data_IF_581896216059
#
_entry.id   IF_581896216059
#
_cell.length_a   1.000
_cell.length_b   1.000
_cell.length_c   1.000
_cell.angle_alpha   90.00
_cell.angle_beta   90.00
_cell.angle_gamma   90.00
#
_symmetry.space_group_name_H-M   'P 1'
#
loop_
_entity.id
_entity.type
_entity.pdbx_description
1 polymer ?
#
# COMPACT_ATOMS: atom_id res chain seq x y z
N UNK A 1 12.09 10.88 -13.68
CA UNK A 1 11.87 9.47 -13.55
C UNK A 1 12.78 8.82 -13.41
N UNK A 2 12.84 8.08 -12.45
CA UNK A 2 14.44 7.11 -11.98
C UNK A 2 13.91 5.63 -12.27
N UNK A 3 15.01 4.70 -13.05
CA UNK A 3 14.54 3.38 -13.04
C UNK A 3 15.79 2.51 -12.25
N UNK A 4 14.97 1.79 -11.72
CA UNK A 4 15.70 0.71 -10.68
C UNK A 4 17.02 0.22 -11.23
N UNK A 5 17.87 -0.01 -9.98
CA UNK A 5 19.02 -0.80 -10.82
C UNK A 5 20.04 -0.98 -9.47
N UNK A 6 21.51 -1.72 -9.94
CA UNK A 6 22.01 -2.12 -8.83
C UNK A 6 22.03 -1.33 -7.87
N UNK A 7 22.09 0.07 -7.93
CA UNK A 7 22.51 0.74 -6.72
C UNK A 7 21.22 1.27 -5.80
N UNK A 8 20.07 0.94 -6.54
CA UNK A 8 18.46 1.13 -6.21
C UNK A 8 17.51 0.30 -6.71
N UNK A 9 17.63 -1.75 -6.58
CA UNK A 9 16.67 -2.23 -6.85
C UNK A 9 14.84 -1.94 -6.03
N UNK A 10 14.46 -2.63 -7.59
CA UNK A 10 13.36 -2.52 -6.98
C UNK A 10 12.94 -3.74 -7.24
N UNK A 11 12.21 -4.93 -6.51
CA UNK A 11 11.85 -5.73 -6.86
C UNK A 11 9.98 -6.28 -6.50
N UNK A 12 9.24 -6.47 -7.44
CA UNK A 12 7.68 -7.05 -6.97
C UNK A 12 7.38 -8.06 -7.13
N UNK A 13 6.78 -8.69 -6.30
CA UNK A 13 6.78 -10.60 -6.02
C UNK A 13 5.74 -10.62 -5.74
N UNK A 14 4.85 -11.71 -6.31
CA UNK A 14 3.42 -12.00 -5.57
C UNK A 14 4.05 -12.34 -3.84
N UNK A 15 2.58 -12.40 -3.28
CA UNK A 15 3.31 -12.72 -1.98
C UNK A 15 1.76 -13.86 -1.72
N UNK A 16 1.65 -15.34 -1.79
CA UNK A 16 0.40 -16.42 -1.81
C UNK A 16 0.12 -16.21 0.08
N UNK A 17 0.88 -15.92 0.79
CA UNK A 17 -0.04 -15.76 1.61
C UNK A 17 -1.07 -14.83 2.12
N UNK A 18 -1.91 -15.24 3.10
CA UNK A 18 -2.98 -14.04 3.36
C UNK A 18 -2.60 -12.92 4.22
N UNK A 19 -2.69 -11.81 3.91
CA UNK A 19 -2.27 -10.70 4.22
C UNK A 19 -3.46 -9.79 4.97
N UNK A 20 -3.52 -9.75 5.93
CA UNK A 20 -4.79 -8.81 6.53
C UNK A 20 -4.23 -7.72 7.58
N UNK A 21 -5.31 -6.77 7.25
CA UNK A 21 -5.00 -5.46 7.75
C UNK A 21 -6.53 -4.84 8.45
N UNK A 22 -6.01 -4.35 10.06
CA UNK A 22 -7.18 -4.26 10.51
C UNK A 22 -6.77 -2.56 11.44
N UNK A 23 -7.53 -1.94 11.61
CA UNK A 23 -6.73 -0.94 12.41
C UNK A 23 -8.53 -0.65 13.58
N UNK A 24 -7.81 -0.59 14.71
CA UNK A 24 -8.82 -0.85 16.15
C UNK A 24 -9.66 -1.93 16.14
N UNK A 25 -9.43 -3.12 15.57
CA UNK A 25 -9.87 -4.19 15.55
C UNK A 25 -11.32 -4.51 14.09
N UNK A 26 -11.21 -3.65 13.38
CA UNK A 26 -11.76 -3.42 12.34
C UNK A 26 -11.38 -3.89 11.23
N UNK A 27 -11.64 -5.04 10.54
CA UNK A 27 -11.03 -5.60 9.31
C UNK A 27 -11.04 -4.47 8.31
N UNK A 28 -9.79 -4.15 7.63
CA UNK A 28 -9.94 -2.92 6.55
C UNK A 28 -9.66 -3.56 5.12
N UNK A 29 -8.23 -4.64 5.14
CA UNK A 29 -8.02 -5.42 4.33
C UNK A 29 -8.06 -7.00 4.50
N UNK A 30 -8.26 -7.71 3.46
CA UNK A 30 -7.78 -8.76 3.64
C UNK A 30 -7.29 -9.49 2.14
N UNK A 31 -6.66 -10.33 1.90
CA UNK A 31 -5.82 -10.79 0.51
C UNK A 31 -5.14 -11.47 0.30
N UNK A 32 -5.29 -12.69 -0.40
CA UNK A 32 -4.08 -13.65 -0.80
C UNK A 32 -3.47 -13.26 -1.75
N UNK A 33 -3.54 -11.72 -2.72
CA UNK A 33 -3.01 -11.49 -3.86
C UNK A 33 -2.44 -9.97 -3.49
N UNK A 34 -1.73 -10.29 -2.75
CA UNK A 34 -0.90 -9.05 -2.16
C UNK A 34 0.56 -8.93 -3.05
N UNK A 35 1.09 -7.58 -3.24
CA UNK A 35 1.99 -8.08 -3.75
C UNK A 35 3.29 -7.60 -3.18
N UNK A 36 4.18 -7.83 -2.70
CA UNK A 36 5.37 -7.26 -2.02
C UNK A 36 6.50 -6.61 -2.88
N UNK A 37 6.36 -5.43 -2.43
CA UNK A 37 7.78 -4.58 -3.23
C UNK A 37 8.88 -4.34 -1.76
N UNK A 38 9.85 -4.59 -2.42
CA UNK A 38 11.11 -4.49 -2.14
C UNK A 38 12.49 -3.82 -2.78
N UNK A 39 12.81 -2.25 -1.90
CA UNK A 39 13.06 -1.64 -2.11
C UNK A 39 14.45 -1.27 -1.81
N UNK A 40 15.64 -1.40 -2.33
CA UNK A 40 16.82 -1.13 -1.64
C UNK A 40 17.03 -1.88 -0.30
N UNK A 41 17.67 -1.34 0.57
CA UNK A 41 17.27 -1.56 1.92
C UNK A 41 16.09 -1.45 3.05
N UNK A 42 15.32 -0.96 2.25
CA UNK A 42 14.41 -0.75 3.12
C UNK A 42 13.01 -1.95 3.51
N UNK A 43 12.49 -1.91 4.63
CA UNK A 43 11.71 -2.81 4.73
C UNK A 43 10.56 -3.30 3.61
N UNK A 44 10.17 -4.51 3.62
CA UNK A 44 9.72 -4.51 2.27
C UNK A 44 7.85 -4.48 3.00
N UNK A 45 7.05 -3.71 1.73
CA UNK A 45 6.01 -3.84 1.82
C UNK A 45 4.66 -4.52 0.99
N UNK A 46 3.74 -4.58 1.73
CA UNK A 46 3.00 -4.76 0.90
C UNK A 46 1.64 -4.06 0.20
N UNK A 47 1.33 -4.39 -0.82
CA UNK A 47 0.87 -3.11 -2.07
C UNK A 47 -0.44 -4.31 -2.25
N UNK A 48 -1.93 -4.00 -1.50
CA UNK A 48 -3.14 -4.58 -1.43
C UNK A 48 -3.67 -4.38 -2.42
N UNK A 49 -4.66 -5.33 -3.20
CA UNK A 49 -5.78 -4.73 -4.53
C UNK A 49 -7.07 -3.95 -3.87
N UNK A 50 -7.35 -3.58 -4.85
CA UNK A 50 -9.04 -2.24 -3.77
C UNK A 50 -9.67 -3.31 -3.82
N UNK A 51 -9.61 -4.42 -4.57
CA UNK A 51 -11.13 -5.31 -5.17
C UNK A 51 -10.76 -6.00 -3.50
N UNK A 52 -9.73 -6.45 -2.59
CA UNK A 52 -9.75 -6.52 -1.62
C UNK A 52 -9.85 -5.99 -0.38
N UNK A 53 -9.96 -4.83 -0.59
CA UNK A 53 -9.88 -3.38 0.38
C UNK A 53 -11.60 -3.62 0.27
N UNK A 54 -11.87 -2.87 2.16
CA UNK A 54 -12.96 -2.45 2.08
C UNK A 54 -12.79 -0.63 2.49
N UNK A 55 -13.05 -0.33 0.45
CA UNK A 55 -12.97 1.03 0.41
C UNK A 55 -14.27 1.95 0.93
N UNK A 56 -15.41 1.25 1.35
CA UNK A 56 -16.18 2.27 2.47
C UNK A 56 -15.37 2.87 3.67
N UNK A 57 -14.88 2.40 4.07
CA UNK A 57 -13.96 2.61 5.69
C UNK A 57 -12.47 3.49 5.02
N UNK A 58 -13.01 4.06 4.02
CA UNK A 58 -11.53 5.05 3.16
C UNK A 58 -11.85 6.42 2.64
N UNK A 59 -11.15 7.32 3.49
CA UNK A 59 -11.64 8.49 3.01
C UNK A 59 -10.60 8.85 2.10
N UNK A 60 -10.67 9.41 0.82
CA UNK A 60 -9.58 10.22 -0.26
C UNK A 60 -9.08 11.38 0.71
N UNK A 61 -7.58 12.31 0.69
CA UNK A 61 -7.31 13.29 1.29
C UNK A 61 -6.42 14.15 0.24
N UNK A 62 -6.44 15.61 0.71
CA UNK A 62 -5.39 15.71 -0.53
C UNK A 62 -4.00 16.04 -0.44
N UNK A 63 -3.73 15.20 0.41
CA UNK A 63 -2.05 15.04 0.46
C UNK A 63 -1.67 14.31 -0.90
N UNK A 64 -0.37 14.50 -1.51
CA UNK A 64 0.13 13.97 -2.41
C UNK A 64 1.18 13.99 -2.09
N UNK A 65 2.16 13.24 -2.52
CA UNK A 65 4.01 12.55 -2.24
C UNK A 65 4.18 12.61 -3.79
N UNK A 66 5.84 12.30 -3.94
CA UNK A 66 5.93 12.08 -5.00
C UNK A 66 7.40 11.37 -4.82
N UNK A 67 7.71 10.56 -5.75
CA UNK A 67 8.69 8.88 -5.26
C UNK A 67 9.33 9.28 -6.85
N UNK A 68 10.62 9.07 -7.36
CA UNK A 68 11.77 9.49 -8.50
C UNK A 68 11.04 7.94 -9.11
N UNK A 69 11.01 7.06 -8.79
CA UNK A 69 10.94 5.62 -8.86
C UNK A 69 9.73 5.12 -9.30
N UNK A 70 8.16 5.91 -8.15
CA UNK A 70 7.29 5.44 -8.76
C UNK A 70 6.47 6.20 -8.91
N UNK A 71 6.31 7.25 -8.53
CA UNK A 71 5.44 8.66 -9.58
C UNK A 71 5.29 9.31 -8.26
N UNK A 72 3.69 10.06 -8.00
CA UNK A 72 3.04 10.77 -7.88
C UNK A 72 1.83 9.54 -6.66
N UNK A 73 2.39 9.72 -5.32
CA UNK A 73 1.48 9.09 -4.79
C UNK A 73 0.07 10.02 -4.45
N UNK A 74 -1.05 8.98 -3.97
CA UNK A 74 -2.09 10.03 -3.66
C UNK A 74 -2.54 9.05 -1.85
N UNK A 75 -3.22 9.68 -1.03
CA UNK A 75 -3.54 9.59 -0.02
C UNK A 75 -4.97 8.97 0.64
N UNK A 76 -5.55 8.15 1.45
CA UNK A 76 -6.77 7.69 1.87
C UNK A 76 -6.34 7.85 3.52
N UNK A 77 -7.61 8.35 4.10
CA UNK A 77 -7.23 8.19 5.63
C UNK A 77 -8.11 6.98 5.77
N UNK A 78 -8.35 6.40 7.26
CA UNK A 78 -9.35 5.17 7.67
C UNK A 78 -10.27 5.75 8.23
N UNK A 79 -11.88 5.26 8.35
CA UNK A 79 -12.39 6.27 8.95
C UNK A 79 -13.41 4.67 9.31
N UNK A 80 -13.33 4.41 10.62
CA UNK A 80 -13.69 3.31 10.87
C UNK A 80 -14.07 3.34 12.58
N UNK A 81 -15.44 2.84 12.82
CA UNK A 81 -15.55 2.99 14.35
C UNK A 81 -15.32 4.46 15.11
N UNK A 82 -15.84 5.10 14.61
CA UNK A 82 -16.06 6.57 14.65
C UNK A 82 -15.03 7.34 15.15
N UNK A 83 -13.64 6.68 14.25
CA UNK A 83 -11.88 7.15 14.43
C UNK A 83 -11.45 7.50 13.49
N UNK A 84 -11.04 8.73 12.74
CA UNK A 84 -9.97 8.72 11.89
C UNK A 84 -8.86 8.86 11.88
N UNK A 85 -8.23 7.69 11.08
CA UNK A 85 -6.37 7.57 11.17
C UNK A 85 -6.09 8.02 10.04
N UNK A 86 -5.67 9.36 9.87
CA UNK A 86 -5.51 10.35 8.51
C UNK A 86 -3.77 9.86 8.07
N UNK A 87 -4.45 9.83 7.03
CA UNK A 87 -2.92 9.56 5.84
C UNK A 87 -2.68 8.06 6.02
N UNK A 88 -2.96 7.54 6.33
CA UNK A 88 -2.58 6.28 6.84
C UNK A 88 -2.39 5.14 5.62
N UNK A 89 -2.67 5.65 4.17
CA UNK A 89 -2.75 4.70 2.96
C UNK A 89 -2.23 5.84 1.85
N UNK A 90 -1.19 4.80 1.23
CA UNK A 90 -0.85 5.27 -0.04
C UNK A 90 -1.02 4.61 -1.39
N UNK A 91 -1.10 4.81 -2.42
CA UNK A 91 -1.44 4.20 -3.31
C UNK A 91 -0.63 5.32 -4.84
N UNK A 92 0.03 4.50 -5.87
CA UNK A 92 0.20 4.82 -6.95
C UNK A 92 -1.11 4.82 -7.95
N UNK A 93 -1.73 5.48 -8.49
CA UNK A 93 -2.75 5.73 -9.20
C UNK A 93 -2.32 5.42 -10.88
N UNK A 94 -1.37 6.28 -11.29
CA UNK A 94 -0.65 6.27 -12.39
C UNK A 94 0.58 6.33 -11.93
N UNK A 95 1.43 5.05 -12.02
CA UNK A 95 2.85 5.33 -11.22
C UNK A 95 3.47 4.85 -12.72
N UNK A 96 4.94 4.96 -12.58
CA UNK A 96 5.79 5.15 -14.08
C UNK A 96 5.64 3.46 -14.44
N UNK A 97 5.87 3.68 -16.18
CA UNK A 97 5.84 2.17 -15.97
C UNK A 97 6.79 0.90 -15.51
N UNK A 98 7.80 1.36 -15.78
CA UNK A 98 8.50 0.17 -14.54
C UNK A 98 8.00 -0.25 -13.10
N UNK A 99 6.90 0.58 -12.96
CA UNK A 99 5.96 0.12 -11.18
C UNK A 99 4.69 -0.12 -11.76
N UNK A 100 4.00 -0.85 -12.99
CA UNK A 100 2.45 -0.64 -13.54
C UNK A 100 2.21 -1.72 -12.97
N UNK A 101 2.74 -2.69 -12.34
CA UNK A 101 2.21 -4.01 -11.28
C UNK A 101 1.47 -3.61 -10.06
N UNK A 102 2.18 -2.35 -9.85
CA UNK A 102 1.32 -1.63 -8.48
C UNK A 102 -0.27 -0.95 -8.93
N UNK A 103 -0.43 -0.98 -9.99
CA UNK A 103 -1.16 0.34 -10.27
C UNK A 103 -2.12 0.48 -9.47
N UNK A 104 -3.19 1.47 -8.68
CA UNK A 104 -4.32 1.26 -8.10
C UNK A 104 -3.99 0.34 -6.76
N UNK A 105 -3.09 -0.51 -6.46
CA UNK A 105 -3.05 -1.01 -4.93
C UNK A 105 -2.87 -0.42 -4.33
N UNK A 106 -2.95 -0.40 -2.75
CA UNK A 106 -3.26 -0.07 -1.44
C UNK A 106 -1.89 -0.13 -0.95
N UNK A 107 -1.17 0.68 -0.02
CA UNK A 107 -1.00 0.44 0.98
C UNK A 107 -0.65 1.12 2.34
N UNK A 108 -0.25 0.31 3.42
CA UNK A 108 -0.52 0.87 4.93
C UNK A 108 0.42 1.01 5.68
N UNK A 109 0.83 2.42 6.40
CA UNK A 109 1.60 2.44 7.44
C UNK A 109 1.88 1.74 8.66
N UNK A 110 2.95 0.92 8.81
CA UNK A 110 2.27 -0.16 9.49
C UNK A 110 2.35 0.84 10.99
N UNK A 111 2.87 1.93 11.28
CA UNK A 111 2.65 2.70 12.64
C UNK A 111 1.73 3.44 12.90
N UNK A 112 0.30 3.01 11.83
CA UNK A 112 -0.83 3.49 11.96
C UNK A 112 -1.95 2.46 12.04
N UNK A 113 -1.48 1.50 11.90
CA UNK A 113 -2.73 0.46 11.19
C UNK A 113 -1.68 -1.13 11.44
N UNK A 114 -2.54 -2.18 11.98
CA UNK A 114 -2.02 -3.60 12.17
C UNK A 114 -1.84 -4.13 10.74
N UNK A 115 -1.03 -4.83 10.49
CA UNK A 115 -0.50 -5.68 8.99
C UNK A 115 0.03 -6.59 9.54
N UNK A 116 -0.69 -8.12 9.23
CA UNK A 116 -0.32 -9.40 9.45
C UNK A 116 -0.29 -10.31 8.44
N UNK A 117 0.36 -11.27 8.42
CA UNK A 117 0.47 -12.40 7.33
C UNK A 117 -0.06 -13.56 8.57
N UNK A 118 -1.26 -13.98 8.25
CA UNK A 118 -2.28 -14.86 8.66
C UNK A 118 -1.75 -16.47 8.04
N UNK A 119 -1.65 -17.46 9.00
CA UNK A 119 -1.50 -18.28 8.84
C UNK A 119 -2.84 -19.22 8.24
#
# INVERSE_FOLDING_TARGET
>A
MKLPGPDHPITITANPKRVRVTAGGVVIADTTHALTLKEASYPAVQYVPRGDTNMALLARTDRTTHCPYKGDASYFSVVADGKTIENSIWTYETPFPAMTEITGHLAFYPDKVKIEEVA
#
